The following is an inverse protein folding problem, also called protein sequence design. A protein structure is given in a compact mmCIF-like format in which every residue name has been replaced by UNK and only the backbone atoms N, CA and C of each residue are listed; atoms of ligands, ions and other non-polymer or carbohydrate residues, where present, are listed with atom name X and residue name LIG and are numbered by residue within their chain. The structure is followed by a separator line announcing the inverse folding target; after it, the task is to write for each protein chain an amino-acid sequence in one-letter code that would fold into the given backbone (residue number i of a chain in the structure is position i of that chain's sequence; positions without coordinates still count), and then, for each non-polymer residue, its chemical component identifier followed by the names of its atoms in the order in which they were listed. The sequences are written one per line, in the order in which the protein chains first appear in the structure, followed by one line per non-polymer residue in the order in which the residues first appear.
data_IF_532247181725
#
_entry.id   IF_532247181725
#
_cell.length_a   1.000
_cell.length_b   1.000
_cell.length_c   1.000
_cell.angle_alpha   90.00
_cell.angle_beta   90.00
_cell.angle_gamma   90.00
#
_symmetry.space_group_name_H-M   'P 1'
#
loop_
_entity.id
_entity.type
_entity.pdbx_description
1 polymer ?
#
# COMPACT_ATOMS: atom_id res chain seq x y z
N UNK A 1 -38.06 -7.32 -10.08
CA UNK A 1 -36.83 -7.13 -10.62
C UNK A 1 -35.61 -5.74 -10.26
N UNK A 2 -35.91 -5.98 -8.59
CA UNK A 2 -34.93 -4.76 -8.16
C UNK A 2 -33.49 -4.53 -9.09
N UNK A 3 -32.85 -3.52 -10.18
CA UNK A 3 -32.30 -3.31 -10.32
C UNK A 3 -31.27 -2.74 -8.97
N UNK A 4 -30.26 -3.75 -8.56
CA UNK A 4 -28.88 -3.90 -7.67
C UNK A 4 -27.89 -2.55 -8.61
N UNK A 5 -28.56 -1.55 -7.91
CA UNK A 5 -27.34 -0.36 -8.26
C UNK A 5 -25.77 -0.49 -7.00
N UNK A 6 -25.15 -0.97 -8.13
CA UNK A 6 -23.60 -1.01 -7.75
C UNK A 6 -23.17 0.02 -7.42
N UNK A 7 -22.51 -0.05 -5.65
CA UNK A 7 -21.85 1.52 -5.26
C UNK A 7 -20.98 1.86 -6.39
N UNK A 8 -21.95 3.17 -6.36
CA UNK A 8 -21.07 4.27 -7.11
C UNK A 8 -20.07 4.22 -6.95
N UNK A 9 -18.87 4.86 -8.17
CA UNK A 9 -17.42 5.18 -8.15
C UNK A 9 -17.22 6.12 -6.64
N UNK A 10 -16.20 5.57 -5.77
CA UNK A 10 -15.90 6.15 -4.97
C UNK A 10 -15.46 7.73 -4.78
N UNK A 11 -16.56 8.72 -4.59
CA UNK A 11 -15.87 10.19 -4.69
C UNK A 11 -14.70 10.23 -3.63
N UNK A 12 -13.16 10.74 -4.70
CA UNK A 12 -12.46 11.42 -3.87
C UNK A 12 -12.99 12.19 -3.09
N UNK A 13 -12.66 12.23 -1.96
CA UNK A 13 -13.24 13.46 -0.78
C UNK A 13 -12.23 14.74 -1.61
N UNK A 14 -13.44 15.87 -1.76
CA UNK A 14 -13.27 17.05 -1.92
C UNK A 14 -11.90 17.63 -1.55
N UNK A 15 -11.25 18.33 -2.25
CA UNK A 15 -9.55 18.89 -2.09
C UNK A 15 -9.31 19.77 -0.61
N UNK A 16 -10.86 20.58 -0.84
CA UNK A 16 -11.23 21.58 0.15
C UNK A 16 -12.16 21.04 1.61
N UNK A 17 -12.09 19.36 1.37
CA UNK A 17 -12.32 18.70 2.29
C UNK A 17 -11.41 19.37 4.10
N UNK A 18 -12.20 19.39 5.10
CA UNK A 18 -11.54 20.27 6.25
C UNK A 18 -11.90 18.84 7.42
N UNK A 19 -10.75 18.16 7.91
CA UNK A 19 -11.29 17.50 9.18
C UNK A 19 -10.83 18.19 10.31
N UNK A 20 -11.90 17.87 11.78
CA UNK A 20 -11.52 18.64 12.89
C UNK A 20 -10.83 16.83 13.78
N UNK A 21 -10.14 17.41 14.45
CA UNK A 21 -9.23 16.13 15.58
C UNK A 21 -10.01 16.73 16.93
N UNK A 22 -10.23 15.52 17.35
CA UNK A 22 -10.93 15.88 18.88
C UNK A 22 -9.70 16.09 20.03
N UNK A 23 -8.67 15.59 19.91
CA UNK A 23 -7.11 15.88 20.78
C UNK A 23 -6.23 17.29 20.26
N UNK A 24 -6.00 17.62 21.70
CA UNK A 24 -5.06 19.10 21.44
C UNK A 24 -3.81 18.41 21.34
N UNK A 25 -3.16 17.20 20.83
CA UNK A 25 -1.98 16.49 20.46
C UNK A 25 -1.22 17.29 19.57
N UNK A 26 -2.43 17.97 18.09
CA UNK A 26 -1.25 18.96 17.06
C UNK A 26 -1.54 20.19 17.73
N UNK A 27 -0.76 20.79 17.03
CA UNK A 27 -0.49 22.37 17.16
C UNK A 27 -1.82 22.98 16.95
N UNK A 28 -2.71 22.38 16.18
CA UNK A 28 -4.35 23.31 15.98
C UNK A 28 -5.28 21.66 15.67
N UNK A 29 -6.97 22.13 15.92
CA UNK A 29 -7.28 20.77 15.67
C UNK A 29 -8.06 20.67 14.57
N UNK A 30 -7.78 21.63 13.22
CA UNK A 30 -8.72 21.59 11.82
C UNK A 30 -7.51 21.78 11.25
N UNK A 31 -7.30 20.73 10.04
CA UNK A 31 -6.72 20.40 8.95
C UNK A 31 -7.69 20.44 7.94
N UNK A 32 -6.97 20.24 6.60
CA UNK A 32 -7.46 19.99 5.07
C UNK A 32 -7.34 18.35 5.47
N UNK A 33 -8.10 18.13 5.10
CA UNK A 33 -7.67 16.30 4.69
C UNK A 33 -6.53 15.93 3.80
N UNK A 34 -6.27 16.52 3.22
CA UNK A 34 -4.74 16.08 2.52
C UNK A 34 -3.63 16.47 3.70
N UNK A 35 -3.40 17.53 4.35
CA UNK A 35 -2.60 17.45 5.40
C UNK A 35 -2.48 16.20 5.73
N UNK A 36 -3.43 16.12 6.56
CA UNK A 36 -3.80 14.85 7.74
C UNK A 36 -3.27 13.11 6.82
N UNK A 37 -3.42 13.32 5.31
CA UNK A 37 -2.26 12.58 4.62
C UNK A 37 -1.24 12.69 4.53
N UNK A 38 -0.85 13.53 4.28
CA UNK A 38 0.86 14.30 4.46
C UNK A 38 1.33 13.90 5.72
N UNK A 39 0.62 14.44 6.89
CA UNK A 39 1.18 13.88 8.70
C UNK A 39 1.32 12.29 8.20
N UNK A 40 0.23 11.62 8.25
CA UNK A 40 0.49 10.33 8.42
C UNK A 40 1.35 9.65 7.62
N UNK A 41 1.82 10.06 6.38
CA UNK A 41 2.83 9.87 5.71
C UNK A 41 4.03 9.55 5.67
N UNK A 42 4.50 11.31 6.74
CA UNK A 42 5.41 11.76 7.22
C UNK A 42 5.96 10.94 8.46
N UNK A 43 5.04 10.51 9.39
CA UNK A 43 4.75 9.61 10.75
C UNK A 43 5.68 8.57 10.18
N UNK A 44 5.07 7.45 9.25
CA UNK A 44 5.55 6.48 8.73
C UNK A 44 6.82 6.32 8.19
N UNK A 45 7.09 7.64 7.26
CA UNK A 45 8.52 7.25 6.59
C UNK A 45 9.52 8.06 7.75
N UNK A 46 9.33 8.67 8.56
CA UNK A 46 10.71 9.05 9.02
C UNK A 46 10.88 7.75 10.16
N UNK A 47 10.47 7.14 10.25
CA UNK A 47 11.50 5.88 11.31
C UNK A 47 11.90 5.26 10.84
N UNK A 48 13.00 5.43 9.96
CA UNK A 48 14.11 5.23 9.04
C UNK A 48 14.04 5.13 7.16
N UNK A 49 15.13 4.82 6.97
CA UNK A 49 15.57 5.18 5.44
C UNK A 49 14.83 4.30 5.00
N UNK A 50 15.20 2.88 5.50
CA UNK A 50 14.74 1.56 4.83
C UNK A 50 13.20 1.30 5.01
N UNK A 51 12.63 1.80 5.68
CA UNK A 51 10.58 1.92 6.05
C UNK A 51 10.57 2.96 5.01
N UNK A 52 11.33 4.23 4.95
CA UNK A 52 10.85 5.06 3.77
C UNK A 52 10.92 4.25 2.18
N UNK A 53 11.88 3.82 2.04
CA UNK A 53 12.15 2.88 0.60
C UNK A 53 11.19 1.90 0.50
N UNK A 54 10.39 1.34 1.55
CA UNK A 54 9.53 0.49 1.93
C UNK A 54 8.12 1.23 1.02
N UNK A 55 8.05 2.73 1.96
CA UNK A 55 6.60 3.16 1.19
C UNK A 55 6.71 3.67 0.00
N UNK A 56 7.97 4.16 -0.69
CA UNK A 56 8.49 4.65 -1.67
C UNK A 56 7.91 2.82 -2.93
N UNK A 57 8.53 2.03 -2.81
CA UNK A 57 8.81 0.76 -2.99
C UNK A 57 9.88 0.24 -3.26
N UNK A 58 10.50 -1.20 -2.92
CA UNK A 58 11.30 -1.71 -3.27
C UNK A 58 11.12 -2.95 -3.81
N UNK A 59 12.87 -3.72 -4.32
CA UNK A 59 12.16 -4.74 -5.38
C UNK A 59 12.41 -5.79 -4.48
N UNK A 60 11.83 -7.19 -4.79
CA UNK A 60 12.07 -7.92 -3.72
C UNK A 60 11.13 -8.79 -3.91
N UNK A 61 10.68 -10.09 -3.41
CA UNK A 61 9.67 -11.23 -3.87
C UNK A 61 8.61 -11.65 -2.37
N UNK A 62 7.73 -12.17 -2.81
CA UNK A 62 6.34 -12.55 -1.83
C UNK A 62 6.36 -14.17 -2.49
N UNK A 63 5.75 -15.03 -1.27
CA UNK A 63 4.95 -16.22 -1.27
C UNK A 63 3.90 -16.15 -2.41
N UNK A 64 3.84 -16.52 -3.30
CA UNK A 64 2.08 -16.91 -3.98
C UNK A 64 1.44 -17.62 -3.25
N UNK A 65 0.45 -18.03 -3.24
CA UNK A 65 -0.56 -18.94 -2.83
C UNK A 65 -0.30 -20.17 -3.23
N UNK A 66 0.15 -20.73 -4.75
CA UNK A 66 0.83 -21.53 -5.36
C UNK A 66 2.01 -22.52 -4.72
N UNK A 67 2.75 -21.38 -3.81
CA UNK A 67 3.61 -22.14 -2.72
C UNK A 67 5.16 -21.44 -2.92
N UNK A 68 5.00 -20.40 -5.22
CA UNK A 68 6.50 -20.45 -5.13
C UNK A 68 6.59 -18.84 -4.51
N UNK A 69 7.88 -18.19 -5.08
CA UNK A 69 8.35 -16.89 -5.15
C UNK A 69 8.06 -16.53 -6.25
N UNK A 70 7.63 -15.15 -5.94
CA UNK A 70 7.08 -14.84 -7.29
C UNK A 70 8.26 -13.38 -6.88
N UNK A 71 8.97 -12.54 -8.13
CA UNK A 71 9.56 -11.18 -7.77
C UNK A 71 8.08 -10.29 -8.38
N UNK A 72 8.44 -8.96 -7.78
CA UNK A 72 8.27 -7.54 -8.17
C UNK A 72 8.47 -6.59 -7.13
N UNK A 73 7.45 -5.74 -6.96
CA UNK A 73 7.51 -4.40 -5.72
C UNK A 73 6.86 -5.15 -4.72
N UNK A 74 7.73 -4.94 -3.79
CA UNK A 74 6.99 -4.49 -2.06
C UNK A 74 7.32 -3.39 -1.84
N UNK A 75 5.93 -3.27 -1.12
CA UNK A 75 5.55 -1.92 -0.76
C UNK A 75 4.72 -2.05 0.88
N UNK A 76 5.40 -0.64 1.62
CA UNK A 76 4.41 -0.26 2.96
C UNK A 76 3.65 0.69 2.35
N UNK A 77 2.34 0.43 2.93
CA UNK A 77 1.10 1.15 3.07
C UNK A 77 0.99 2.08 4.35
N UNK A 78 1.16 3.02 3.96
CA UNK A 78 0.60 4.36 4.89
C UNK A 78 -1.15 4.13 5.05
N UNK A 79 -2.06 3.78 5.42
CA UNK A 79 -3.45 3.64 5.39
C UNK A 79 -4.07 4.37 6.69
N UNK A 80 -4.76 5.64 5.43
CA UNK A 80 -5.84 6.00 6.53
C UNK A 80 -7.13 5.69 5.92
N UNK A 81 -7.97 5.39 6.98
CA UNK A 81 -8.88 4.60 6.88
C UNK A 81 -10.45 6.09 7.69
N UNK A 82 -11.23 6.08 6.92
CA UNK A 82 -12.42 7.29 7.38
C UNK A 82 -14.01 5.93 7.52
N UNK A 83 -14.75 5.79 8.31
CA UNK A 83 -15.49 5.18 8.77
C UNK A 83 -16.38 6.37 8.88
N UNK A 84 -17.69 6.69 8.14
CA UNK A 84 -18.62 8.00 8.38
C UNK A 84 -19.77 7.27 9.41
N UNK A 85 -20.02 7.63 10.59
CA UNK A 85 -20.80 6.80 10.89
C UNK A 85 -22.47 6.77 10.65
N UNK A 86 -22.68 7.97 9.51
CA UNK A 86 -24.40 7.96 9.32
C UNK A 86 -24.31 7.26 8.11
N UNK A 87 -23.42 6.72 7.88
CA UNK A 87 -23.51 5.93 5.89
C UNK A 87 -22.48 4.85 6.25
N UNK A 88 -22.94 4.02 5.63
CA UNK A 88 -21.92 2.83 5.08
C UNK A 88 -21.09 2.98 4.57
N UNK A 89 -20.51 4.17 4.17
CA UNK A 89 -19.59 4.61 3.55
C UNK A 89 -18.35 4.61 4.35
N UNK A 90 -17.28 3.50 3.91
CA UNK A 90 -15.90 3.02 4.25
C UNK A 90 -15.02 3.71 3.40
N UNK A 91 -13.73 4.50 4.01
CA UNK A 91 -13.19 4.97 2.40
C UNK A 91 -11.30 4.56 3.44
N UNK A 92 -10.96 3.73 2.38
CA UNK A 92 -9.14 3.77 2.68
C UNK A 92 -8.49 4.25 1.88
N UNK A 93 -7.56 4.72 1.69
CA UNK A 93 -6.48 5.70 1.13
C UNK A 93 -4.90 5.16 1.64
N UNK A 94 -4.30 5.29 0.48
CA UNK A 94 -2.73 5.36 0.65
C UNK A 94 -2.22 6.40 0.61
N UNK A 95 -1.73 6.84 1.80
CA UNK A 95 -1.56 8.29 1.98
C UNK A 95 -0.39 9.11 0.83
N UNK A 96 0.11 7.86 0.15
CA UNK A 96 1.20 8.29 -1.23
C UNK A 96 0.62 8.46 -2.08
N UNK A 97 -0.23 7.65 -2.61
CA UNK A 97 -0.74 7.88 -3.97
C UNK A 97 -2.12 8.21 -4.18
N UNK A 98 -2.68 8.48 -2.62
CA UNK A 98 -3.99 9.20 -2.64
C UNK A 98 -5.21 7.92 -2.97
N UNK A 99 -4.82 6.67 -3.53
CA UNK A 99 -6.05 5.86 -3.89
C UNK A 99 -6.22 5.07 -3.40
N UNK A 100 -7.34 4.16 -3.55
CA UNK A 100 -7.88 2.76 -2.90
C UNK A 100 -6.51 2.04 -2.78
N UNK A 101 -5.88 1.73 -2.19
CA UNK A 101 -4.65 0.23 -2.03
C UNK A 101 -5.44 -0.75 -2.96
N UNK A 102 -4.73 -1.52 -3.99
CA UNK A 102 -4.69 -2.51 -4.64
C UNK A 102 -3.78 -3.51 -4.35
N UNK A 103 -3.82 -4.76 -4.30
CA UNK A 103 -2.80 -6.27 -4.22
C UNK A 103 -2.45 -6.23 -2.69
N UNK A 104 -3.11 -5.42 -1.54
CA UNK A 104 -2.43 -5.65 -0.01
C UNK A 104 -2.75 -7.06 -0.40
N UNK A 105 -1.17 -7.40 0.46
CA UNK A 105 -0.73 -9.53 0.81
C UNK A 105 -1.38 -9.41 2.30
N UNK A 106 -1.63 -10.84 2.26
CA UNK A 106 -2.16 -11.63 3.61
C UNK A 106 -1.18 -11.41 4.66
N UNK A 107 -1.48 -11.25 5.87
CA UNK A 107 -0.64 -11.11 7.11
C UNK A 107 -0.11 -12.49 7.06
N UNK A 108 0.04 -13.97 6.50
CA UNK A 108 0.59 -15.27 6.23
C UNK A 108 1.18 -15.03 5.28
N UNK A 109 1.09 -13.99 4.54
CA UNK A 109 2.50 -13.87 3.11
C UNK A 109 3.76 -13.70 3.76
N UNK A 110 5.05 -14.00 3.19
CA UNK A 110 6.26 -14.12 3.68
C UNK A 110 6.89 -13.43 2.72
N UNK A 111 7.66 -12.15 2.57
CA UNK A 111 8.27 -11.21 1.64
C UNK A 111 9.83 -11.09 1.89
N UNK A 112 10.80 -10.76 0.90
CA UNK A 112 11.98 -10.88 1.61
C UNK A 112 12.52 -9.36 0.36
N UNK A 113 13.19 -8.29 0.47
CA UNK A 113 13.70 -7.66 -0.44
C UNK A 113 15.03 -7.38 -0.79
N UNK A 114 15.55 -7.27 -1.96
CA UNK A 114 16.81 -7.17 -2.24
C UNK A 114 18.40 -6.29 -1.22
N UNK A 115 17.31 -4.92 -1.11
CA UNK A 115 18.22 -3.70 -0.87
C UNK A 115 17.58 -3.17 0.40
N UNK A 116 16.96 -3.86 1.30
CA UNK A 116 16.30 -3.48 2.52
C UNK A 116 16.71 -3.84 3.71
N UNK A 117 17.23 -3.48 4.45
CA UNK A 117 17.40 -4.11 6.20
C UNK A 117 16.20 -4.53 6.87
N UNK A 118 14.74 -4.02 6.60
CA UNK A 118 13.74 -4.24 7.00
C UNK A 118 13.09 -5.90 6.74
N UNK A 119 13.25 -6.63 5.87
CA UNK A 119 12.94 -7.69 5.34
C UNK A 119 14.02 -8.25 4.30
N UNK A 120 15.55 -7.79 4.68
CA UNK A 120 16.31 -8.38 3.81
C UNK A 120 16.34 -9.80 3.88
N UNK A 121 16.18 -10.39 5.04
CA UNK A 121 15.54 -11.70 5.32
C UNK A 121 14.17 -12.40 4.96
N UNK A 122 13.66 -13.58 4.66
CA UNK A 122 12.98 -13.41 4.80
C UNK A 122 11.57 -13.30 6.06
N UNK A 123 10.62 -12.33 5.45
CA UNK A 123 9.73 -12.02 6.81
C UNK A 123 8.13 -12.69 6.89
N UNK A 124 7.75 -12.48 7.68
CA UNK A 124 6.00 -12.93 7.45
C UNK A 124 5.60 -11.45 7.61
N UNK A 125 4.84 -10.76 6.84
CA UNK A 125 4.21 -9.70 7.04
C UNK A 125 3.26 -9.03 8.19
N UNK A 126 2.45 -10.29 8.91
CA UNK A 126 1.99 -9.96 9.94
C UNK A 126 2.66 -9.39 11.13
N UNK A 127 4.04 -10.20 11.41
CA UNK A 127 4.60 -9.56 12.25
C UNK A 127 5.42 -8.36 11.59
N UNK A 128 5.79 -8.30 10.64
CA UNK A 128 6.41 -7.24 10.04
C UNK A 128 5.79 -5.83 10.91
N UNK A 129 4.77 -5.74 10.41
CA UNK A 129 3.63 -4.66 10.02
C UNK A 129 3.35 -4.74 11.94
N UNK A 130 3.68 -5.67 12.24
CA UNK A 130 3.39 -5.25 13.83
C UNK A 130 4.52 -4.99 14.55
N UNK A 131 5.91 -5.05 14.22
CA UNK A 131 6.90 -4.59 14.14
C UNK A 131 6.87 -3.10 14.25
N UNK A 132 6.67 -2.76 12.76
CA UNK A 132 6.84 -1.63 12.34
C UNK A 132 5.50 -0.39 12.98
N UNK A 133 4.07 -1.19 13.63
CA UNK A 133 3.50 -0.09 13.92
C UNK A 133 3.58 -0.04 15.90
N UNK A 134 4.83 -1.02 16.24
CA UNK A 134 4.99 -0.71 17.87
C UNK A 134 5.93 0.53 17.15
N UNK A 135 7.14 0.68 16.69
CA UNK A 135 8.14 1.83 16.18
C UNK A 135 7.60 2.95 15.76
N UNK A 136 6.38 2.76 15.34
CA UNK A 136 5.81 3.92 14.73
C UNK A 136 5.22 4.85 16.23
N UNK A 137 4.12 3.69 16.93
CA UNK A 137 3.69 4.48 18.19
C UNK A 137 4.61 5.07 18.98
N UNK A 138 5.91 4.65 18.95
CA UNK A 138 7.44 4.83 20.06
C UNK A 138 7.89 6.01 19.34
N UNK A 139 7.71 6.09 18.47
CA UNK A 139 8.57 7.44 17.45
C UNK A 139 6.90 8.62 17.20
N UNK A 140 6.22 8.46 17.33
CA UNK A 140 4.85 9.59 17.12
C UNK A 140 3.97 9.44 18.21
N UNK A 141 4.19 10.05 19.47
CA UNK A 141 3.16 9.87 20.51
C UNK A 141 1.20 10.21 19.94
N UNK A 142 1.84 11.10 19.14
CA UNK A 142 1.04 12.12 18.56
C UNK A 142 -0.53 11.38 17.67
N UNK A 143 0.44 10.40 17.00
CA UNK A 143 -0.77 9.39 16.20
C UNK A 143 -0.70 7.98 16.83
N UNK A 144 -0.50 7.97 17.99
CA UNK A 144 -1.09 6.19 18.55
C UNK A 144 -2.31 6.03 18.83
N UNK A 145 -3.64 7.31 19.16
CA UNK A 145 -4.70 6.98 19.10
C UNK A 145 -5.43 6.73 18.01
N UNK A 146 -4.69 7.06 16.80
CA UNK A 146 -5.46 6.65 15.14
C UNK A 146 -4.63 5.32 14.88
N UNK A 147 -3.49 5.07 15.57
CA UNK A 147 -2.96 3.46 15.02
C UNK A 147 -3.60 2.48 16.29
N UNK A 148 -4.16 2.41 17.21
CA UNK A 148 -4.67 1.58 18.06
C UNK A 148 -5.53 1.77 18.90
N UNK A 149 -6.47 1.09 18.73
CA UNK A 149 -7.85 1.58 19.64
C UNK A 149 -7.53 1.75 21.17
N UNK A 150 -8.40 2.87 21.71
CA UNK A 150 -8.17 3.28 23.32
C UNK A 150 -9.60 2.47 23.86
N UNK A 151 -9.88 2.15 24.76
CA UNK A 151 -11.05 1.99 25.50
C UNK A 151 -12.43 2.53 24.86
N UNK A 152 -12.45 3.38 24.27
CA UNK A 152 -14.02 3.78 23.43
C UNK A 152 -13.54 3.52 21.93
N UNK A 153 -12.54 2.67 21.39
CA UNK A 153 -12.45 2.69 20.47
C UNK A 153 -11.57 3.67 19.77
N UNK A 154 -11.81 3.78 18.16
CA UNK A 154 -10.99 4.91 17.16
C UNK A 154 -11.31 6.18 17.86
N UNK A 155 -10.09 7.36 17.22
CA UNK A 155 -10.86 8.77 17.61
C UNK A 155 -12.06 8.85 16.50
N UNK A 156 -13.23 9.89 17.42
CA UNK A 156 -14.36 10.68 16.29
C UNK A 156 -13.62 11.85 15.97
N UNK A 157 -13.68 11.84 14.75
CA UNK A 157 -13.35 13.33 14.17
C UNK A 157 -14.62 13.73 13.31
N UNK A 158 -14.67 15.42 13.41
CA UNK A 158 -15.47 15.68 12.44
C UNK A 158 -15.44 16.16 11.18
N UNK A 159 -16.09 15.95 10.03
CA UNK A 159 -15.10 16.51 8.60
C UNK A 159 -16.68 17.28 7.68
N UNK A 160 -15.76 18.14 6.96
CA UNK A 160 -16.67 18.87 6.57
C UNK A 160 -16.23 19.29 4.92
N UNK A 161 -17.24 18.38 3.98
CA UNK A 161 -17.08 18.74 2.56
C UNK A 161 -17.61 20.03 2.29
N UNK A 162 -17.37 20.52 0.99
CA UNK A 162 -17.79 21.61 0.47
C UNK A 162 -19.35 21.52 0.19
N UNK A 163 -20.32 22.38 0.60
CA UNK A 163 -20.90 22.14 0.24
C UNK A 163 -21.81 21.40 1.35
N UNK A 164 -21.52 21.03 1.79
CA UNK A 164 -22.12 19.76 3.24
C UNK A 164 -21.84 20.58 4.31
N UNK A 165 -22.57 19.61 5.68
CA UNK A 165 -22.73 20.16 7.02
C UNK A 165 -21.63 19.16 7.44
N UNK A 166 -21.28 19.37 8.36
CA UNK A 166 -20.04 18.87 9.33
C UNK A 166 -21.00 17.17 9.73
N UNK A 167 -19.89 16.35 9.71
CA UNK A 167 -20.67 15.06 9.89
C UNK A 167 -18.94 14.38 10.82
N UNK A 168 -19.48 12.97 11.54
CA UNK A 168 -18.56 12.40 12.00
C UNK A 168 -18.63 11.32 12.05
N UNK A 169 -17.08 11.28 12.13
CA UNK A 169 -16.37 9.76 11.41
C UNK A 169 -15.48 9.40 12.29
N UNK A 170 -15.17 8.05 12.19
CA UNK A 170 -14.15 7.34 13.01
C UNK A 170 -13.01 7.60 12.04
N UNK A 171 -11.92 7.83 12.48
CA UNK A 171 -10.43 8.30 11.70
C UNK A 171 -9.22 6.63 12.29
N UNK A 172 -8.81 6.09 11.64
CA UNK A 172 -7.78 5.34 11.59
C UNK A 172 -6.20 5.41 10.84
N UNK A 173 -5.70 5.32 11.17
CA UNK A 173 -4.14 5.18 10.56
C UNK A 173 -3.57 3.59 10.45
N UNK A 174 -3.21 2.94 9.72
CA UNK A 174 -3.60 1.51 9.19
C UNK A 174 -1.90 1.32 8.40
N UNK A 175 -1.24 0.23 8.70
CA UNK A 175 -0.29 -0.01 8.03
C UNK A 175 0.14 -1.72 7.54
N UNK A 176 -0.21 -1.56 6.06
CA UNK A 176 -0.55 -3.07 5.59
C UNK A 176 0.59 -3.24 3.99
N UNK A 177 1.30 -4.52 4.48
CA UNK A 177 1.75 -4.83 2.91
C UNK A 177 1.76 -4.70 1.43
N UNK A 178 1.77 -4.27 0.13
CA UNK A 178 1.59 -4.69 -0.90
C UNK A 178 2.95 -5.23 -1.59
N UNK A 179 2.19 -6.16 -2.96
CA UNK A 179 3.14 -6.61 -3.22
C UNK A 179 2.47 -6.78 -5.44
N UNK A 180 3.30 -6.45 -6.11
CA UNK A 180 3.19 -6.21 -7.12
C UNK A 180 4.08 -7.08 -8.46
N UNK A 181 3.51 -7.79 -8.79
CA UNK A 181 4.16 -9.07 -9.34
C UNK A 181 5.07 -8.51 -10.60
N UNK A 182 5.89 -8.83 -10.95
CA UNK A 182 6.74 -8.50 -12.17
C UNK A 182 5.62 -9.32 -13.46
N UNK A 183 5.29 -10.08 -13.39
CA UNK A 183 4.86 -11.40 -14.27
C UNK A 183 3.38 -10.58 -14.38
N UNK A 184 2.29 -9.73 -13.94
CA UNK A 184 1.26 -9.19 -13.60
C UNK A 184 0.78 -7.99 -14.39
N UNK A 185 2.55 -6.98 -14.89
CA UNK A 185 2.35 -5.88 -15.49
C UNK A 185 2.52 -6.43 -16.96
N UNK A 186 2.14 -7.97 -17.71
CA UNK A 186 1.70 -7.87 -19.18
C UNK A 186 0.07 -7.93 -19.60
N UNK A 187 -0.37 -6.89 -19.56
CA UNK A 187 -1.80 -7.08 -20.33
C UNK A 187 -2.23 -5.54 -20.15
N UNK A 188 -1.33 -4.83 -20.81
CA UNK A 188 -1.60 -3.56 -21.33
C UNK A 188 -0.91 -3.35 -23.13
N UNK A 189 -1.80 -4.27 -23.85
CA UNK A 189 -1.56 -4.56 -25.42
C UNK A 189 -0.03 -4.16 -26.19
N UNK A 190 0.73 -4.85 -26.16
CA UNK A 190 1.37 -4.81 -27.37
C UNK A 190 2.02 -6.08 -28.55
N UNK A 191 1.29 -7.08 -28.83
CA UNK A 191 2.61 -8.06 -29.05
C UNK A 191 3.68 -8.17 -29.50
N UNK A 192 4.16 -8.51 -29.00
CA UNK A 192 5.99 -8.68 -28.78
C UNK A 192 6.19 -9.61 -29.89
N UNK A 193 5.70 -9.21 -31.09
CA UNK A 193 6.59 -9.97 -32.49
C UNK A 193 8.16 -10.23 -32.47
N UNK A 194 8.79 -10.08 -31.57
CA UNK A 194 10.15 -10.22 -31.87
C UNK A 194 10.67 -11.04 -31.46
N UNK A 195 9.91 -12.75 -30.97
CA UNK A 195 10.57 -13.62 -30.89
C UNK A 195 10.53 -14.27 -32.13
N UNK A 196 10.96 -13.96 -33.18
CA UNK A 196 11.14 -14.74 -34.46
C UNK A 196 12.55 -14.21 -34.99
N UNK A 197 13.56 -15.11 -34.29
CA UNK A 197 14.69 -15.42 -35.19
C UNK A 197 15.92 -15.83 -34.37
N UNK A 198 15.74 -16.66 -33.57
CA UNK A 198 16.63 -17.64 -32.53
C UNK A 198 17.21 -18.73 -33.66
N UNK A 199 17.40 -18.73 -34.70
CA UNK A 199 17.68 -20.08 -35.39
C UNK A 199 18.92 -20.83 -34.86
N UNK A 200 19.04 -21.99 -34.44
CA UNK A 200 20.05 -22.81 -34.04
C UNK A 200 21.41 -22.12 -35.01
N UNK A 201 22.50 -22.56 -34.27
CA UNK A 201 23.62 -22.36 -35.11
C UNK A 201 24.01 -23.83 -35.21
N UNK A 202 24.24 -24.36 -36.80
CA UNK A 202 24.43 -25.39 -36.65
C UNK A 202 26.13 -25.46 -36.65
N UNK A 203 27.06 -26.93 -35.86
CA UNK A 203 28.03 -26.63 -35.78
C UNK A 203 28.40 -27.20 -37.15
N UNK A 204 30.14 -26.15 -36.89
CA UNK A 204 31.34 -26.29 -38.09
C UNK A 204 31.61 -27.81 -37.97
N UNK A 205 31.64 -27.99 -39.59
CA UNK A 205 33.13 -28.86 -40.04
C UNK A 205 32.60 -30.50 -40.12
N UNK A 206 32.13 -30.84 -41.52
CA UNK A 206 32.74 -32.37 -41.70
C UNK A 206 33.53 -32.19 -43.14
N UNK A 207 34.67 -32.49 -43.15
CA UNK A 207 35.54 -32.73 -44.05
C UNK A 207 35.24 -33.50 -45.00
N UNK A 208 35.49 -33.52 -46.40
CA UNK A 208 35.72 -34.56 -47.85
C UNK A 208 36.67 -35.93 -47.31
N UNK A 209 36.30 -36.99 -47.21
CA UNK A 209 37.04 -37.49 -47.84
C UNK A 209 36.75 -38.68 -48.42
N UNK A 210 37.01 -37.83 -49.89
CA UNK A 210 37.09 -38.60 -51.35
C UNK A 210 38.37 -39.77 -51.11
N UNK A 211 38.39 -40.78 -50.99
CA UNK A 211 39.01 -41.77 -51.68
C UNK A 211 38.26 -42.05 -53.18
N UNK A 212 39.23 -41.63 -54.60
CA UNK A 212 39.51 -42.96 -55.33
C UNK A 212 41.20 -42.84 -56.22
#
# INVERSE_FOLDING_TARGET
MTESKLPTSISMLAKDTLIKLPTHKFYRQTFMFDEMLSIALWSVTRISYDVKCLVDGTRGRAIAPNGGWEMGTVRLLALLNLKVRAEETHLQLDCLTRDTPRAILPNTAVIQCDNNQVCREPRQVGELVKELKEELQNACAEMTDFLVPTRLGFPTIEFLEPGQQWRYAELRVDLEMSFVSDYGQSDNGQPNEDRRLAQPLSPLGERPSSGF
#
